data_IF_258301276947
#
_entry.id   IF_258301276947
#
_cell.length_a   1.000
_cell.length_b   1.000
_cell.length_c   1.000
_cell.angle_alpha   90.00
_cell.angle_beta   90.00
_cell.angle_gamma   90.00
#
_symmetry.space_group_name_H-M   'P 1'
#
loop_
_entity.id
_entity.type
_entity.pdbx_description
1 polymer ?
#
# COMPACT_ATOMS: atom_id res chain seq x y z
N UNK A 1 -10.13 -17.32 26.95
CA UNK A 1 -8.14 -16.90 26.37
C UNK A 1 -8.07 -14.99 26.67
N UNK A 2 -6.89 -15.41 27.40
CA UNK A 2 -6.11 -14.49 28.17
C UNK A 2 -5.72 -13.59 26.78
N UNK A 3 -5.91 -12.41 26.84
CA UNK A 3 -5.57 -11.53 25.88
C UNK A 3 -4.80 -10.80 25.99
N UNK A 4 -3.56 -11.66 24.84
CA UNK A 4 -2.24 -11.62 25.12
C UNK A 4 -1.48 -10.03 25.20
N UNK A 5 -2.21 -8.88 24.68
CA UNK A 5 -2.01 -7.28 25.27
C UNK A 5 -3.52 -6.73 25.51
N UNK A 6 -3.49 -6.76 26.86
CA UNK A 6 -5.01 -6.61 27.46
C UNK A 6 -5.18 -5.03 27.52
N UNK A 7 -3.86 -3.70 26.85
CA UNK A 7 -3.55 -2.56 26.90
C UNK A 7 -3.46 -2.14 25.84
N UNK A 8 -3.58 -2.99 24.96
CA UNK A 8 -3.50 -2.52 23.47
C UNK A 8 -4.24 -1.47 22.73
N UNK A 9 -5.44 -1.52 23.09
CA UNK A 9 -6.23 -0.73 22.08
C UNK A 9 -6.64 0.40 22.26
N UNK A 10 -5.55 1.01 23.87
CA UNK A 10 -5.47 2.14 24.22
C UNK A 10 -4.18 3.07 23.86
N UNK A 11 -3.22 2.24 23.21
CA UNK A 11 -1.69 2.59 23.00
C UNK A 11 -1.95 3.44 21.57
N UNK A 12 -1.62 4.24 21.04
CA UNK A 12 -1.65 4.60 19.92
C UNK A 12 -0.71 4.07 18.44
N UNK A 13 0.49 3.27 19.10
CA UNK A 13 1.27 2.14 18.46
C UNK A 13 0.13 0.65 17.55
N UNK A 14 -0.93 0.61 18.26
CA UNK A 14 -1.78 -0.76 18.00
C UNK A 14 -3.34 0.52 16.93
N UNK A 15 -3.04 1.68 17.10
CA UNK A 15 -3.99 1.98 16.25
C UNK A 15 -4.14 1.34 14.94
N UNK A 16 -5.26 1.55 14.06
CA UNK A 16 -5.54 1.41 12.97
C UNK A 16 -4.87 2.28 11.89
N UNK A 17 -4.09 2.30 10.99
CA UNK A 17 -3.19 3.13 10.13
C UNK A 17 -4.45 3.54 9.11
N UNK A 18 -5.51 2.42 8.43
CA UNK A 18 -6.41 3.11 8.06
C UNK A 18 -7.70 2.37 8.64
N UNK A 19 -8.24 3.05 9.93
CA UNK A 19 -9.76 2.94 10.12
C UNK A 19 -10.89 2.83 9.74
N UNK A 20 -11.69 1.97 10.04
CA UNK A 20 -13.15 2.21 8.91
C UNK A 20 -14.15 3.43 9.63
N UNK A 21 -14.76 3.93 8.92
CA UNK A 21 -15.82 5.04 8.67
C UNK A 21 -16.34 5.45 10.04
N UNK A 22 -16.85 3.90 10.57
CA UNK A 22 -18.38 3.43 11.24
C UNK A 22 -17.85 2.07 12.15
N UNK A 23 -18.23 2.71 13.17
CA UNK A 23 -18.03 2.04 14.27
C UNK A 23 -18.77 0.07 14.46
N UNK A 24 -18.16 -0.98 14.75
CA UNK A 24 -18.76 -2.12 14.55
C UNK A 24 -18.75 -3.02 16.25
N UNK A 25 -19.76 -3.63 16.43
CA UNK A 25 -19.59 -4.49 17.43
C UNK A 25 -18.94 -5.83 17.17
N UNK A 26 -17.87 -6.11 18.29
CA UNK A 26 -16.73 -7.09 18.26
C UNK A 26 -17.78 -8.15 17.89
N UNK A 27 -17.46 -8.63 17.78
CA UNK A 27 -18.44 -10.34 17.78
C UNK A 27 -17.61 -11.24 19.37
N UNK A 28 -16.62 -11.03 19.36
CA UNK A 28 -16.40 -11.99 20.55
C UNK A 28 -16.61 -10.99 21.82
N UNK A 29 -15.86 -9.95 22.01
CA UNK A 29 -15.73 -8.86 23.24
C UNK A 29 -17.34 -8.45 23.50
N UNK A 30 -18.32 -7.75 22.40
CA UNK A 30 -19.61 -7.03 22.39
C UNK A 30 -19.59 -5.65 22.75
N UNK A 31 -18.60 -5.18 22.50
CA UNK A 31 -17.60 -4.17 22.43
C UNK A 31 -17.65 -3.30 21.41
N UNK A 32 -18.39 -2.27 21.28
CA UNK A 32 -17.85 -1.67 19.72
C UNK A 32 -17.11 -0.48 19.67
N UNK A 33 -16.60 -0.99 18.72
CA UNK A 33 -15.28 -0.38 18.28
C UNK A 33 -14.82 0.05 16.76
N UNK A 34 -13.81 0.57 16.41
CA UNK A 34 -13.47 1.07 15.22
C UNK A 34 -12.96 0.33 14.36
N UNK A 35 -12.82 -0.79 13.59
CA UNK A 35 -11.87 -1.56 13.16
C UNK A 35 -10.94 -1.19 12.00
N UNK A 36 -10.46 -1.92 11.17
CA UNK A 36 -9.93 -1.69 10.12
C UNK A 36 -10.55 -1.56 8.55
N UNK A 37 -10.50 -0.58 7.88
CA UNK A 37 -11.27 -0.55 6.65
C UNK A 37 -11.26 -2.10 5.64
N UNK A 38 -12.14 -2.41 6.00
CA UNK A 38 -12.00 -4.41 5.00
C UNK A 38 -11.68 -3.83 3.11
N UNK A 39 -11.12 -4.68 2.54
CA UNK A 39 -11.08 -5.17 1.84
C UNK A 39 -11.57 -4.63 0.32
N UNK A 40 -12.53 -4.82 0.99
CA UNK A 40 -13.61 -4.87 -0.43
C UNK A 40 -14.37 -3.64 -0.30
N UNK A 41 -14.30 -2.73 0.72
CA UNK A 41 -14.88 -1.56 0.81
C UNK A 41 -13.44 -0.55 -0.22
N UNK A 42 -12.19 -0.44 0.09
CA UNK A 42 -11.09 0.02 -0.39
C UNK A 42 -11.39 -0.65 -1.71
N UNK A 43 -11.11 -2.16 -1.87
CA UNK A 43 -11.45 -2.03 -3.83
C UNK A 43 -12.47 -1.81 -4.51
N UNK A 44 -13.42 -1.41 -3.81
CA UNK A 44 -14.92 -0.66 -4.53
C UNK A 44 -14.41 0.62 -4.36
N UNK A 45 -13.73 1.41 -3.62
CA UNK A 45 -13.46 3.07 -4.02
C UNK A 45 -13.02 3.06 -5.22
N UNK A 46 -11.28 1.96 -4.77
CA UNK A 46 -10.31 1.75 -5.90
C UNK A 46 -10.75 1.56 -7.52
N UNK A 47 -11.84 1.07 -7.52
CA UNK A 47 -12.43 0.38 -9.08
C UNK A 47 -13.62 1.46 -9.35
N UNK A 48 -14.27 2.16 -8.62
CA UNK A 48 -14.91 3.69 -9.27
C UNK A 48 -13.58 4.72 -9.93
N UNK A 49 -12.99 5.31 -8.90
CA UNK A 49 -11.52 6.04 -9.15
C UNK A 49 -11.11 5.77 -10.51
N UNK A 50 -10.63 3.93 -10.46
CA UNK A 50 -9.76 3.81 -12.19
C UNK A 50 -10.78 3.72 -13.06
N UNK A 51 -12.30 3.55 -12.85
CA UNK A 51 -13.24 3.72 -13.62
C UNK A 51 -13.45 4.63 -14.78
N UNK A 52 -12.98 6.10 -13.68
CA UNK A 52 -13.54 7.24 -14.06
C UNK A 52 -12.03 7.79 -14.97
N UNK A 53 -10.80 7.47 -14.42
CA UNK A 53 -9.98 7.89 -15.31
C UNK A 53 -9.03 7.12 -16.53
N UNK A 54 -10.15 5.60 -16.62
CA UNK A 54 -9.20 4.81 -17.33
C UNK A 54 -10.35 4.30 -17.88
N UNK A 55 -10.44 4.72 -19.35
CA UNK A 55 -11.92 4.69 -20.66
C UNK A 55 -11.71 2.76 -20.66
N UNK A 56 -10.77 2.28 -20.91
CA UNK A 56 -11.05 0.56 -21.63
C UNK A 56 -9.87 -0.42 -20.74
N UNK A 57 -9.37 -0.03 -19.29
CA UNK A 57 -8.28 -1.51 -19.21
C UNK A 57 -8.37 -1.64 -17.73
N UNK A 58 -8.82 -2.31 -17.47
CA UNK A 58 -8.97 -3.15 -16.19
C UNK A 58 -8.12 -2.95 -15.11
N UNK A 59 -7.65 -1.92 -14.42
CA UNK A 59 -6.80 -1.25 -13.39
C UNK A 59 -7.17 -1.85 -12.17
N UNK A 60 -6.40 -2.95 -11.66
CA UNK A 60 -6.15 -3.21 -9.99
C UNK A 60 -5.09 -3.22 -9.66
N UNK A 61 -5.71 -2.99 -7.98
CA UNK A 61 -4.45 -2.31 -7.15
C UNK A 61 -2.80 -3.04 -7.07
N UNK A 62 -3.00 -4.07 -7.54
CA UNK A 62 -2.09 -5.15 -7.92
C UNK A 62 -1.29 -4.22 -9.02
N UNK A 63 -1.97 -3.79 -9.81
CA UNK A 63 -1.39 -3.07 -11.11
C UNK A 63 -0.34 -1.78 -10.80
N UNK A 64 -1.27 -1.03 -9.95
CA UNK A 64 -0.97 -0.07 -9.25
C UNK A 64 0.62 -0.20 -8.40
N UNK A 65 0.75 -1.11 -7.82
CA UNK A 65 2.05 -1.91 -7.23
C UNK A 65 2.88 -2.38 -8.46
N UNK A 66 3.04 -3.00 -9.31
CA UNK A 66 3.35 -2.96 -10.18
C UNK A 66 4.17 -1.38 -10.73
N UNK A 67 3.71 -0.68 -11.24
CA UNK A 67 3.83 0.66 -11.62
C UNK A 67 4.68 1.45 -10.30
N UNK A 68 4.37 1.60 -9.69
CA UNK A 68 5.03 1.81 -8.76
C UNK A 68 6.50 1.33 -8.51
N UNK A 69 6.80 -0.28 -8.27
CA UNK A 69 7.71 -1.14 -8.21
C UNK A 69 9.11 -0.83 -9.83
N UNK A 70 7.98 -0.50 -10.70
CA UNK A 70 9.06 0.16 -12.02
C UNK A 70 9.69 0.80 -12.01
N UNK A 71 8.39 2.13 -11.61
CA UNK A 71 8.50 3.69 -11.49
C UNK A 71 9.59 4.08 -10.77
N UNK A 72 9.88 3.55 -9.78
CA UNK A 72 10.48 3.09 -8.79
C UNK A 72 12.29 2.95 -8.88
N UNK A 73 11.72 2.15 -9.76
CA UNK A 73 13.36 1.65 -10.37
C UNK A 73 14.02 2.15 -11.67
N UNK A 74 12.83 2.86 -12.43
CA UNK A 74 13.30 3.74 -13.35
C UNK A 74 13.75 5.26 -12.80
N UNK A 75 13.28 5.28 -11.80
CA UNK A 75 14.00 6.84 -10.82
C UNK A 75 15.50 6.10 -10.90
N UNK A 76 16.10 5.23 -10.38
CA UNK A 76 17.19 5.05 -9.98
C UNK A 76 17.59 4.86 -8.74
N UNK A 77 15.93 3.85 -8.04
CA UNK A 77 16.12 3.18 -7.09
C UNK A 77 17.07 2.13 -7.16
N UNK A 78 17.30 1.59 -6.20
CA UNK A 78 18.09 0.30 -6.02
C UNK A 78 17.07 -1.00 -5.62
N UNK A 79 17.07 -2.07 -6.13
CA UNK A 79 15.97 -3.36 -6.16
C UNK A 79 15.99 -3.80 -4.59
N UNK A 80 16.93 -3.58 -3.89
CA UNK A 80 16.78 -3.90 -2.47
C UNK A 80 15.73 -3.18 -1.17
N UNK A 81 16.25 -1.63 -1.86
CA UNK A 81 15.14 -0.37 -0.60
C UNK A 81 13.64 -1.14 -1.36
N UNK A 82 13.37 -1.36 -2.74
CA UNK A 82 12.09 -1.41 -3.35
C UNK A 82 11.57 -2.64 -2.67
N UNK A 83 12.58 -3.99 -2.14
CA UNK A 83 11.89 -5.30 -1.73
C UNK A 83 12.19 -4.98 -0.25
N UNK A 84 12.74 -3.97 0.18
CA UNK A 84 12.04 -3.43 1.69
C UNK A 84 10.57 -3.22 1.99
N UNK A 85 10.13 -2.01 0.74
CA UNK A 85 9.26 -0.89 0.93
C UNK A 85 7.84 -1.88 0.08
N UNK A 86 8.68 -2.99 -0.73
CA UNK A 86 7.04 -3.63 -1.07
C UNK A 86 6.91 -5.00 0.30
N UNK A 87 7.78 -5.24 1.31
CA UNK A 87 7.92 -5.96 2.27
C UNK A 87 7.67 -7.67 1.62
N UNK A 88 8.70 -7.58 0.59
CA UNK A 88 8.86 -8.72 -0.03
C UNK A 88 10.06 -10.16 0.94
N UNK A 89 9.34 -10.30 1.61
CA UNK A 89 10.03 -11.79 2.30
C UNK A 89 11.35 -12.13 1.65
N UNK A 90 11.07 -12.27 0.07
CA UNK A 90 12.14 -13.27 -0.84
C UNK A 90 12.48 -12.28 -1.95
N UNK A 91 13.50 -12.32 -2.22
CA UNK A 91 13.94 -11.59 -3.37
C UNK A 91 13.82 -12.20 -4.33
N UNK A 92 13.38 -13.20 -4.71
CA UNK A 92 13.20 -14.23 -6.09
C UNK A 92 11.97 -13.07 -6.28
N UNK A 93 11.04 -12.60 -5.72
CA UNK A 93 9.44 -11.99 -5.68
C UNK A 93 9.87 -10.22 -6.62
N UNK A 94 10.97 -9.82 -6.78
CA UNK A 94 11.37 -8.51 -6.78
C UNK A 94 12.30 -8.71 -7.63
N UNK A 95 12.54 -9.86 -8.03
CA UNK A 95 13.84 -10.19 -9.08
C UNK A 95 13.12 -10.29 -10.91
N UNK A 96 11.55 -10.35 -11.00
CA UNK A 96 10.51 -9.81 -11.85
C UNK A 96 11.18 -8.72 -12.68
N UNK A 97 11.39 -7.16 -11.36
CA UNK A 97 11.85 -6.07 -11.85
C UNK A 97 13.21 -6.17 -12.19
N UNK A 98 14.10 -7.08 -12.29
CA UNK A 98 15.70 -6.48 -12.12
C UNK A 98 15.80 -6.13 -13.96
N UNK A 99 15.05 -6.07 -14.16
CA UNK A 99 15.79 -5.94 -15.47
C UNK A 99 15.35 -4.08 -16.17
N UNK A 100 14.88 -3.67 -15.41
CA UNK A 100 14.23 -2.34 -15.15
C UNK A 100 15.17 -1.58 -14.32
N UNK A 101 15.90 -2.38 -13.15
CA UNK A 101 16.73 -1.68 -12.31
C UNK A 101 18.35 -1.52 -12.49
N UNK A 102 19.10 -1.96 -14.08
CA UNK A 102 19.72 -1.98 -15.25
C UNK A 102 19.86 -0.59 -15.68
N UNK A 103 18.68 0.38 -16.27
CA UNK A 103 18.11 1.22 -16.16
C UNK A 103 18.40 2.65 -15.47
N UNK A 104 18.63 2.25 -14.43
CA UNK A 104 18.17 3.65 -13.43
C UNK A 104 20.18 3.58 -13.05
N UNK A 105 20.17 5.20 -13.03
CA UNK A 105 21.21 5.91 -12.41
C UNK A 105 21.08 6.21 -10.75
N UNK A 106 22.12 5.67 -9.99
CA UNK A 106 21.98 6.03 -8.67
C UNK A 106 21.52 7.64 -8.14
N UNK A 107 20.37 7.63 -8.00
CA UNK A 107 20.25 8.80 -8.04
C UNK A 107 19.58 9.06 -6.30
N UNK A 108 19.33 8.36 -5.26
CA UNK A 108 18.66 8.08 -4.38
C UNK A 108 17.64 7.77 -4.63
N UNK A 109 16.58 7.88 -3.52
CA UNK A 109 15.21 7.01 -3.12
C UNK A 109 14.16 8.24 -3.34
N UNK A 110 13.55 8.80 -4.39
CA UNK A 110 12.33 9.09 -4.75
C UNK A 110 11.44 8.82 -4.70
N UNK A 111 10.44 9.48 -4.25
CA UNK A 111 8.88 8.82 -4.77
C UNK A 111 8.53 9.20 -6.50
N UNK A 112 7.92 7.77 -6.90
CA UNK A 112 7.43 8.30 -8.60
C UNK A 112 6.85 9.25 -8.57
N UNK A 113 6.08 10.25 -7.73
CA UNK A 113 4.94 11.39 -7.43
C UNK A 113 5.35 12.37 -7.24
N UNK A 114 6.82 13.04 -6.88
CA UNK A 114 7.89 13.70 -7.01
C UNK A 114 7.82 14.58 -7.92
N UNK A 115 8.08 13.80 -9.28
CA UNK A 115 8.52 13.69 -10.40
C UNK A 115 7.05 14.50 -11.20
N UNK A 116 5.53 14.20 -10.73
CA UNK A 116 4.63 14.57 -11.34
C UNK A 116 4.20 15.85 -10.68
N UNK A 117 4.26 17.03 -10.88
CA UNK A 117 4.47 18.54 -11.16
C UNK A 117 2.69 18.61 -10.95
N UNK A 118 2.02 19.13 -9.88
CA UNK A 118 0.58 19.67 -9.60
C UNK A 118 0.00 19.19 -9.04
N UNK A 119 0.12 18.06 -7.83
CA UNK A 119 -0.67 18.18 -6.98
C UNK A 119 -0.35 18.83 -5.37
N UNK A 120 -1.01 20.52 -5.96
CA UNK A 120 -1.60 21.19 -4.44
C UNK A 120 -2.50 20.15 -3.59
N UNK A 121 -2.18 19.83 -2.46
CA UNK A 121 -3.28 19.80 -1.65
C UNK A 121 -3.68 20.90 -1.35
#
# INVERSE_FOLDING_TARGET
MELKFPKSGVKWAWHWLFPADTLSVDPESRIERRHHILADVYGSAFRRAAEAVVDSKRVTTHALRHAFATHFLEGGADIRTLQELLGHADVKTTEIYAHVAKIGNDKGVRSPLDGVGGFQV
#
